data_IF_998682418863
#
_entry.id   IF_998682418863
#
_cell.length_a   1.000
_cell.length_b   1.000
_cell.length_c   1.000
_cell.angle_alpha   90.00
_cell.angle_beta   90.00
_cell.angle_gamma   90.00
#
_symmetry.space_group_name_H-M   'P 1'
#
loop_
_entity.id
_entity.type
_entity.pdbx_description
1 polymer ?
#
# COMPACT_ATOMS: atom_id res chain seq x y z
N UNK A 1 -27.66 16.44 46.53
CA UNK A 1 -28.48 16.39 45.15
C UNK A 1 -27.05 17.13 44.44
N UNK A 2 -26.30 18.01 44.78
CA UNK A 2 -25.15 18.65 43.61
C UNK A 2 -23.80 17.08 43.47
N UNK A 3 -24.05 16.89 44.18
CA UNK A 3 -22.79 15.58 43.70
C UNK A 3 -23.43 14.37 43.14
N UNK A 4 -24.92 14.07 42.97
CA UNK A 4 -25.27 13.53 41.78
C UNK A 4 -25.20 13.87 41.05
N UNK A 5 -25.35 15.06 40.30
CA UNK A 5 -24.78 16.11 38.87
C UNK A 5 -24.04 15.87 38.55
N UNK A 6 -23.06 16.23 39.10
CA UNK A 6 -21.82 16.00 38.97
C UNK A 6 -21.05 14.45 38.45
N UNK A 7 -21.55 13.54 38.89
CA UNK A 7 -21.39 12.14 38.93
C UNK A 7 -22.26 11.60 37.61
N UNK A 8 -23.37 12.53 37.46
CA UNK A 8 -23.85 12.24 36.47
C UNK A 8 -23.27 12.71 35.13
N UNK A 9 -22.74 13.84 35.19
CA UNK A 9 -21.96 14.17 33.74
C UNK A 9 -21.18 13.68 33.71
N UNK A 10 -20.08 13.45 34.64
CA UNK A 10 -19.42 12.35 34.33
C UNK A 10 -18.71 11.15 33.65
N UNK A 11 -20.00 10.53 34.11
CA UNK A 11 -20.55 9.24 33.19
C UNK A 11 -21.08 9.71 31.83
N UNK A 12 -22.14 10.57 31.65
CA UNK A 12 -21.95 11.13 30.03
C UNK A 12 -21.29 11.43 29.13
N UNK A 13 -20.04 12.21 30.02
CA UNK A 13 -18.76 12.53 29.10
C UNK A 13 -17.89 11.50 28.98
N UNK A 14 -17.89 10.46 29.43
CA UNK A 14 -17.24 9.38 29.44
C UNK A 14 -17.59 8.08 28.21
N UNK A 15 -19.20 8.09 28.04
CA UNK A 15 -19.84 7.64 27.00
C UNK A 15 -19.44 8.00 25.54
N UNK A 16 -19.81 9.38 25.69
CA UNK A 16 -19.23 10.21 24.36
C UNK A 16 -17.99 9.69 23.65
N UNK A 17 -17.05 9.62 24.69
CA UNK A 17 -15.71 9.57 24.13
C UNK A 17 -15.35 8.33 23.44
N UNK A 18 -16.46 7.13 23.77
CA UNK A 18 -16.47 5.84 22.80
C UNK A 18 -17.29 5.80 21.63
N UNK A 19 -17.50 6.73 21.08
CA UNK A 19 -18.26 7.37 19.83
C UNK A 19 -17.32 7.60 18.38
N UNK A 20 -15.82 7.64 18.72
CA UNK A 20 -15.13 7.63 18.10
C UNK A 20 -15.19 6.10 17.72
N UNK A 21 -15.68 6.09 16.46
CA UNK A 21 -15.83 4.68 15.73
C UNK A 21 -14.41 4.52 15.30
N UNK A 22 -13.53 3.48 15.81
CA UNK A 22 -12.42 3.04 15.05
C UNK A 22 -12.70 1.81 14.70
N UNK A 23 -13.03 2.10 13.39
CA UNK A 23 -13.25 0.74 12.08
C UNK A 23 -12.21 0.13 11.91
N UNK A 24 -11.74 -1.11 12.59
CA UNK A 24 -10.40 -1.86 12.07
C UNK A 24 -10.88 -1.81 10.56
N UNK A 25 -10.58 -1.80 9.54
CA UNK A 25 -10.92 -1.98 8.23
C UNK A 25 -10.51 -3.78 7.89
N UNK A 26 -11.46 -4.50 8.45
CA UNK A 26 -10.97 -6.21 7.89
C UNK A 26 -11.02 -6.36 6.65
N UNK A 27 -10.14 -6.79 6.29
CA UNK A 27 -9.91 -7.30 4.60
C UNK A 27 -11.01 -7.94 3.65
N UNK A 28 -12.32 -7.67 4.79
CA UNK A 28 -13.75 -8.11 3.91
C UNK A 28 -14.33 -7.40 2.98
N UNK A 29 -13.29 -6.08 2.54
CA UNK A 29 -13.43 -5.40 1.38
C UNK A 29 -13.08 -6.10 -0.15
N UNK A 30 -12.46 -7.21 -0.18
CA UNK A 30 -11.80 -7.98 -1.10
C UNK A 30 -13.23 -8.47 -1.40
N UNK A 31 -13.62 -8.39 -2.80
CA UNK A 31 -14.79 -8.90 -3.46
C UNK A 31 -14.23 -10.86 -3.78
N UNK A 32 -15.24 -11.48 -3.61
CA UNK A 32 -15.38 -13.03 -3.48
C UNK A 32 -14.69 -13.54 -4.81
N UNK A 33 -14.78 -13.14 -6.12
CA UNK A 33 -14.12 -12.84 -7.60
C UNK A 33 -12.39 -12.68 -7.05
N UNK A 34 -12.27 -11.89 -6.29
CA UNK A 34 -10.66 -11.92 -6.42
C UNK A 34 -9.87 -12.31 -4.95
N UNK A 35 -10.98 -13.06 -3.93
CA UNK A 35 -10.28 -14.09 -2.74
C UNK A 35 -9.08 -15.14 -3.09
N UNK A 36 -9.31 -15.42 -4.45
CA UNK A 36 -8.22 -16.76 -5.11
C UNK A 36 -7.97 -16.09 -6.32
N UNK A 37 -6.29 -15.53 -6.01
CA UNK A 37 -5.76 -14.85 -7.87
C UNK A 37 -4.68 -15.60 -8.11
N UNK A 38 -4.11 -15.18 -9.19
CA UNK A 38 -2.87 -15.84 -9.74
C UNK A 38 -1.75 -14.67 -9.54
N UNK A 39 -0.87 -14.59 -9.29
CA UNK A 39 0.38 -13.72 -9.08
C UNK A 39 1.44 -13.58 -9.91
N UNK A 40 1.44 -13.08 -11.22
CA UNK A 40 2.85 -12.90 -12.02
C UNK A 40 3.72 -11.55 -11.88
N UNK A 41 4.92 -11.64 -11.90
CA UNK A 41 6.30 -10.85 -11.99
C UNK A 41 7.23 -11.54 -12.80
N UNK A 42 8.03 -10.53 -13.92
CA UNK A 42 9.20 -10.90 -14.63
C UNK A 42 10.29 -11.38 -13.72
N UNK A 43 9.98 -10.76 -11.84
CA UNK A 43 11.53 -10.90 -11.12
C UNK A 43 10.21 -11.54 -10.24
N UNK A 44 10.05 -12.74 -9.69
CA UNK A 44 9.21 -13.02 -8.66
C UNK A 44 9.90 -12.94 -6.87
N UNK A 45 11.42 -13.24 -7.15
CA UNK A 45 12.46 -12.72 -6.07
C UNK A 45 12.81 -11.20 -5.44
N UNK A 46 12.81 -10.15 -6.84
CA UNK A 46 12.42 -8.88 -6.22
C UNK A 46 11.58 -8.36 -5.08
N UNK A 47 12.92 -7.31 -4.29
CA UNK A 47 11.44 -6.93 -3.10
C UNK A 47 10.24 -6.07 -3.47
N UNK A 48 9.90 -5.68 -4.82
CA UNK A 48 8.42 -5.45 -4.82
C UNK A 48 7.60 -6.42 -4.98
N UNK A 49 7.94 -7.59 -5.71
CA UNK A 49 7.57 -9.00 -6.09
C UNK A 49 7.33 -9.66 -4.15
N UNK A 50 8.10 -9.06 -3.64
CA UNK A 50 7.97 -10.02 -2.16
C UNK A 50 7.06 -9.50 -1.62
N UNK A 51 6.98 -7.79 -1.38
CA UNK A 51 5.83 -6.86 -0.95
C UNK A 51 4.68 -6.61 -1.59
N UNK A 52 4.03 -7.17 -2.78
CA UNK A 52 3.18 -7.63 -3.11
C UNK A 52 2.60 -8.36 -2.69
N UNK A 53 3.37 -9.36 -2.79
CA UNK A 53 2.73 -11.30 -2.60
C UNK A 53 2.52 -11.10 -0.69
N UNK A 54 3.21 -10.70 -0.04
CA UNK A 54 2.92 -10.58 1.57
C UNK A 54 1.53 -9.86 1.72
N UNK A 55 1.51 -8.65 0.85
CA UNK A 55 0.16 -7.61 1.24
C UNK A 55 -1.10 -8.56 0.43
N UNK A 56 -1.00 -9.06 -0.56
CA UNK A 56 -2.60 -9.78 -0.46
C UNK A 56 -2.43 -10.88 0.10
N UNK A 57 -1.74 -11.71 0.55
CA UNK A 57 -1.77 -12.87 1.58
C UNK A 57 -2.45 -11.96 2.96
N UNK A 58 -1.80 -10.86 3.52
CA UNK A 58 -1.98 -9.86 4.48
C UNK A 58 -3.55 -9.64 4.53
N UNK A 59 -4.04 -9.60 3.03
CA UNK A 59 -5.65 -9.47 3.17
C UNK A 59 -6.33 -10.69 2.29
N UNK A 60 -6.42 -11.85 3.42
CA UNK A 60 -6.84 -12.55 3.08
C UNK A 60 -6.64 -13.44 1.15
N UNK A 61 -6.24 -12.62 0.14
CA UNK A 61 -6.17 -13.69 -1.06
C UNK A 61 -5.53 -14.99 -1.12
N UNK A 62 -5.71 -16.11 -1.46
CA UNK A 62 -4.95 -17.00 -1.77
C UNK A 62 -4.61 -16.66 -2.75
N UNK A 63 -3.22 -17.05 -2.93
CA UNK A 63 -2.50 -17.22 -4.36
C UNK A 63 -2.61 -18.59 -4.66
N UNK A 64 -2.83 -19.17 -6.45
CA UNK A 64 -2.73 -20.19 -7.00
C UNK A 64 -1.99 -19.98 -8.01
N UNK A 65 -1.40 -21.50 -8.58
CA UNK A 65 -1.25 -21.43 -10.25
C UNK A 65 -1.79 -20.53 -11.40
N UNK A 66 -1.42 -20.52 -12.06
CA UNK A 66 -2.51 -19.82 -13.41
C UNK A 66 -3.06 -21.04 -13.86
N UNK A 67 -4.41 -20.81 -13.84
CA UNK A 67 -5.65 -21.61 -14.33
C UNK A 67 -6.30 -20.69 -15.48
N UNK A 68 -7.01 -20.84 -16.11
CA UNK A 68 -7.88 -20.42 -16.98
C UNK A 68 -9.30 -20.21 -16.05
N UNK A 69 -9.72 -19.22 -16.38
CA UNK A 69 -11.17 -18.69 -15.46
C UNK A 69 -10.50 -17.64 -14.04
N UNK A 70 -9.35 -17.90 -13.48
CA UNK A 70 -8.61 -17.06 -12.37
C UNK A 70 -8.37 -15.93 -12.86
N UNK A 71 -9.16 -14.97 -11.92
CA UNK A 71 -8.10 -13.72 -12.47
C UNK A 71 -6.15 -13.47 -12.15
N UNK A 72 -5.65 -12.88 -12.44
CA UNK A 72 -4.15 -12.60 -12.13
C UNK A 72 -4.13 -11.31 -12.43
N UNK A 73 -2.74 -10.69 -11.38
CA UNK A 73 -2.54 -9.79 -11.00
C UNK A 73 -1.04 -9.92 -11.59
N UNK A 74 -0.70 -9.04 -12.87
CA UNK A 74 0.53 -8.99 -13.13
C UNK A 74 1.41 -7.55 -12.76
N UNK A 75 3.12 -7.69 -12.64
CA UNK A 75 3.53 -6.43 -12.35
C UNK A 75 4.29 -6.74 -13.68
N UNK A 76 4.18 -5.38 -14.33
CA UNK A 76 4.38 -5.57 -15.67
C UNK A 76 5.86 -5.09 -15.67
N UNK A 77 6.38 -3.94 -14.63
CA UNK A 77 7.43 -2.97 -14.47
C UNK A 77 7.36 -1.97 -13.60
N UNK A 78 8.20 -1.72 -12.73
CA UNK A 78 8.89 -1.12 -11.53
C UNK A 78 9.64 -0.20 -11.55
N UNK A 79 9.66 1.00 -11.48
CA UNK A 79 11.04 2.39 -11.74
C UNK A 79 11.10 2.89 -10.31
N UNK A 80 12.48 3.02 -9.99
CA UNK A 80 12.53 3.55 -8.74
C UNK A 80 13.28 4.67 -9.27
N UNK A 81 13.26 5.79 -8.64
CA UNK A 81 14.38 7.32 -8.78
C UNK A 81 14.37 8.20 -7.69
N UNK A 82 15.37 8.97 -7.42
CA UNK A 82 15.84 9.73 -6.72
C UNK A 82 15.83 10.98 -7.28
N UNK A 83 15.35 12.48 -6.74
CA UNK A 83 16.02 13.66 -7.02
C UNK A 83 16.26 14.60 -6.02
N UNK A 84 17.28 15.77 -6.30
CA UNK A 84 17.02 16.69 -5.54
C UNK A 84 16.54 17.47 -5.50
N UNK A 85 15.78 17.58 -4.10
CA UNK A 85 14.45 18.55 -3.57
C UNK A 85 15.49 19.95 -3.08
N UNK A 86 16.62 20.15 -2.44
CA UNK A 86 17.35 21.13 -1.98
C UNK A 86 18.56 20.33 -1.58
N UNK A 87 19.62 21.71 -1.21
CA UNK A 87 21.22 21.62 -1.12
C UNK A 87 21.04 22.36 -0.04
N UNK A 88 22.49 22.09 0.72
CA UNK A 88 23.23 22.79 1.70
C UNK A 88 23.89 24.26 1.49
N UNK A 89 24.23 25.23 1.98
CA UNK A 89 24.74 26.27 1.31
C UNK A 89 25.85 25.73 0.85
N UNK A 90 26.68 24.93 1.01
CA UNK A 90 28.14 23.87 0.70
C UNK A 90 27.86 23.49 -0.63
N UNK A 91 26.60 23.06 -1.55
CA UNK A 91 26.24 22.25 -2.71
C UNK A 91 26.24 21.01 -2.40
N UNK A 92 26.40 20.71 -1.20
CA UNK A 92 25.68 19.20 -1.31
C UNK A 92 24.21 19.04 -1.02
N UNK A 93 23.56 18.08 -1.23
CA UNK A 93 22.29 17.23 -1.33
C UNK A 93 21.98 17.37 0.33
N UNK A 94 20.95 17.88 0.57
CA UNK A 94 20.72 18.21 1.98
C UNK A 94 18.64 16.99 2.06
N UNK A 95 18.23 17.39 0.89
CA UNK A 95 16.87 16.78 1.05
C UNK A 95 16.46 16.03 -0.69
N UNK A 96 16.11 14.97 -0.72
CA UNK A 96 15.82 14.16 -1.83
C UNK A 96 14.46 13.50 -1.78
N UNK A 97 13.72 13.67 -2.65
CA UNK A 97 12.56 12.89 -2.79
C UNK A 97 12.86 11.50 -3.74
N UNK A 98 12.43 10.47 -3.07
CA UNK A 98 12.20 8.57 -3.59
C UNK A 98 11.23 8.90 -4.11
N UNK A 99 10.99 8.31 -5.37
CA UNK A 99 10.09 8.03 -6.47
C UNK A 99 9.98 6.44 -6.39
N UNK A 100 8.64 5.68 -6.28
CA UNK A 100 8.68 4.69 -6.85
C UNK A 100 7.51 4.51 -7.87
N UNK A 101 7.29 4.39 -8.78
CA UNK A 101 6.61 4.05 -10.16
C UNK A 101 6.18 2.33 -10.11
N UNK A 102 5.11 1.68 -10.08
CA UNK A 102 4.88 0.44 -10.47
C UNK A 102 3.93 0.25 -11.13
N UNK A 103 3.54 -0.26 -12.82
CA UNK A 103 2.87 -0.55 -13.29
C UNK A 103 2.42 -1.60 -13.48
N UNK A 104 0.95 -2.61 -13.43
CA UNK A 104 0.58 -3.53 -13.82
C UNK A 104 -0.87 -3.61 -14.09
N UNK A 105 -1.27 -5.21 -14.39
CA UNK A 105 -2.11 -5.13 -14.82
C UNK A 105 -2.95 -6.79 -14.68
N UNK A 106 -4.55 -6.26 -14.03
CA UNK A 106 -5.38 -7.10 -13.75
C UNK A 106 -5.72 -8.14 -14.58
N UNK A 107 -5.79 -8.88 -14.45
CA UNK A 107 -6.91 -9.99 -15.68
C UNK A 107 -7.80 -10.17 -15.08
N UNK A 108 -9.82 -9.89 -15.41
CA UNK A 108 -10.34 -10.86 -14.66
C UNK A 108 -10.67 -12.12 -15.07
N UNK A 109 -11.72 -12.80 -14.36
CA UNK A 109 -12.02 -14.33 -14.90
C UNK A 109 -13.00 -13.69 -16.27
N UNK A 110 -12.99 -13.06 -16.82
CA UNK A 110 -13.92 -12.83 -18.25
C UNK A 110 -12.48 -12.78 -19.08
N UNK A 111 -11.56 -12.72 -18.84
CA UNK A 111 -10.46 -12.28 -19.98
C UNK A 111 -9.88 -11.04 -19.87
N UNK A 112 -10.57 -10.03 -19.31
CA UNK A 112 -10.63 -9.00 -20.15
C UNK A 112 -9.25 -8.01 -18.89
N UNK A 113 -8.13 -7.50 -19.50
CA UNK A 113 -7.03 -7.37 -18.95
C UNK A 113 -7.31 -5.65 -18.86
N UNK A 114 -6.80 -5.09 -17.61
CA UNK A 114 -6.88 -3.77 -17.07
C UNK A 114 -5.60 -2.95 -16.94
N UNK A 115 -4.55 -2.10 -17.24
CA UNK A 115 -3.72 -1.27 -16.59
C UNK A 115 -4.38 -0.87 -15.16
N UNK A 116 -3.22 -1.23 -14.43
CA UNK A 116 -3.09 -0.38 -13.24
C UNK A 116 -1.87 0.61 -12.66
N UNK A 117 -1.69 1.56 -12.26
CA UNK A 117 -0.07 2.11 -11.76
C UNK A 117 -0.57 2.55 -10.26
N UNK A 118 0.62 2.28 -9.56
CA UNK A 118 0.63 2.89 -8.25
C UNK A 118 2.30 3.85 -8.39
N UNK A 119 1.81 4.71 -7.70
CA UNK A 119 2.83 6.17 -7.43
C UNK A 119 3.26 6.22 -6.24
N UNK A 120 4.37 6.58 -5.18
CA UNK A 120 4.74 6.47 -4.23
C UNK A 120 5.74 7.04 -4.01
N UNK A 121 5.49 8.40 -3.20
CA UNK A 121 6.99 9.43 -3.44
C UNK A 121 7.03 9.63 -1.58
N UNK A 122 8.56 9.49 -1.14
CA UNK A 122 8.61 9.61 -0.10
C UNK A 122 10.42 10.97 -0.02
N UNK A 123 9.85 11.82 1.09
CA UNK A 123 11.14 12.74 1.51
C UNK A 123 12.15 12.11 2.42
N UNK A 124 13.48 12.04 1.73
CA UNK A 124 14.80 11.83 2.74
C UNK A 124 15.54 12.51 2.89
N UNK A 125 16.22 12.90 4.24
CA UNK A 125 16.88 14.17 4.66
C UNK A 125 18.48 13.33 4.58
N UNK A 126 19.27 13.62 3.58
CA UNK A 126 20.25 13.05 3.73
C UNK A 126 21.48 13.54 4.57
N UNK A 127 22.97 13.07 5.43
CA UNK A 127 23.70 13.53 5.95
C UNK A 127 24.59 12.49 5.72
N UNK A 128 25.78 13.32 5.15
CA UNK A 128 27.03 12.54 5.24
C UNK A 128 28.17 12.58 6.11
N UNK A 129 27.92 12.63 7.57
CA UNK A 129 28.38 12.27 8.36
C UNK A 129 27.91 11.60 9.09
N UNK A 130 26.68 10.63 8.81
CA UNK A 130 25.81 9.69 9.64
C UNK A 130 25.66 9.00 8.27
N UNK A 131 26.34 8.48 7.14
CA UNK A 131 26.28 7.71 5.97
C UNK A 131 25.61 6.16 6.21
N UNK A 132 25.83 5.38 6.97
CA UNK A 132 26.17 4.08 6.89
C UNK A 132 24.06 3.88 8.23
N UNK A 133 24.08 4.89 8.94
CA UNK A 133 23.05 5.67 9.46
C UNK A 133 21.56 5.86 8.21
N UNK A 134 22.35 6.71 7.70
CA UNK A 134 21.26 7.34 6.67
C UNK A 134 20.99 5.98 5.08
N UNK A 135 21.79 5.03 5.01
CA UNK A 135 21.75 4.25 4.00
C UNK A 135 20.65 2.93 4.73
N UNK A 136 20.67 2.48 6.04
CA UNK A 136 19.64 1.36 6.41
C UNK A 136 18.53 2.51 6.67
N UNK A 137 18.12 4.05 6.73
CA UNK A 137 17.19 4.77 7.28
C UNK A 137 16.25 4.64 5.45
N UNK A 138 17.08 4.91 4.05
CA UNK A 138 16.57 4.72 3.04
C UNK A 138 16.27 3.50 2.47
N UNK A 139 16.82 2.32 3.30
CA UNK A 139 16.35 1.35 2.93
C UNK A 139 14.59 0.64 3.54
N UNK A 140 14.70 1.02 4.75
CA UNK A 140 13.58 1.03 5.50
C UNK A 140 12.33 2.23 4.72
N UNK A 141 12.54 3.13 4.31
CA UNK A 141 11.73 3.84 3.36
C UNK A 141 11.15 3.40 2.30
N UNK A 142 12.53 2.65 1.32
CA UNK A 142 12.07 1.68 0.31
C UNK A 142 11.25 0.98 0.29
N UNK A 143 11.51 -0.04 1.64
CA UNK A 143 10.38 -1.12 2.10
C UNK A 143 8.66 -0.44 2.22
N UNK A 144 9.04 0.34 3.16
CA UNK A 144 7.33 1.29 3.26
C UNK A 144 6.59 1.54 2.20
N UNK A 145 7.85 2.09 0.85
CA UNK A 145 7.34 2.54 -0.26
C UNK A 145 6.79 1.18 -1.39
N UNK A 146 7.33 -0.01 -1.14
CA UNK A 146 7.03 -1.06 -1.65
C UNK A 146 5.64 -1.54 -0.96
N UNK A 147 5.63 -1.33 0.04
CA UNK A 147 4.44 -2.12 0.91
C UNK A 147 3.02 -1.24 0.35
N UNK A 148 3.38 0.17 0.38
CA UNK A 148 2.08 1.32 0.10
C UNK A 148 1.97 1.21 -1.62
N UNK A 149 3.01 1.07 -2.52
CA UNK A 149 2.41 0.65 -3.72
C UNK A 149 1.57 -0.51 -3.82
N UNK A 150 2.04 -1.74 -2.99
CA UNK A 150 0.77 -3.04 -3.12
C UNK A 150 -0.14 -3.00 -2.18
N UNK A 151 -0.53 -1.85 -1.58
CA UNK A 151 -1.53 -1.85 -0.91
C UNK A 151 -2.68 -0.60 -2.27
N UNK A 152 -2.05 0.25 -2.83
CA UNK A 152 -2.81 1.17 -3.63
C UNK A 152 -3.22 -0.23 -4.78
N UNK A 153 -2.16 -1.17 -5.08
CA UNK A 153 -2.82 -1.83 -6.52
C UNK A 153 -3.49 -2.18 -6.31
N UNK A 154 -4.10 -3.28 -5.05
CA UNK A 154 -5.10 -4.00 -3.93
C UNK A 154 -5.94 -3.16 -4.38
N UNK A 155 -6.48 -1.84 -3.84
CA UNK A 155 -7.68 -1.22 -4.03
C UNK A 155 -8.21 -0.60 -4.94
N UNK A 156 -7.03 -0.47 -6.10
CA UNK A 156 -7.73 0.02 -7.55
C UNK A 156 -8.10 -1.79 -8.12
N UNK A 157 -7.58 -2.76 -7.81
CA UNK A 157 -8.05 -3.47 -8.27
C UNK A 157 -9.01 -4.08 -8.12
N UNK A 158 -9.59 -3.63 -6.18
CA UNK A 158 -11.45 -4.08 -6.11
C UNK A 158 -11.70 -2.85 -6.64
N UNK A 159 -11.50 -1.71 -6.80
CA UNK A 159 -12.19 -0.59 -7.35
C UNK A 159 -12.54 -1.17 -9.41
N UNK A 160 -11.68 -1.93 -9.52
CA UNK A 160 -12.04 -2.05 -11.51
C UNK A 160 -12.87 -3.65 -11.10
N UNK A 161 -12.55 -4.62 -10.36
CA UNK A 161 -13.70 -5.53 -10.28
C UNK A 161 -15.67 -4.83 -10.27
N UNK A 162 -15.30 -4.03 -9.01
CA UNK A 162 -16.62 -3.49 -8.76
C UNK A 162 -17.58 -2.18 -9.94
N UNK A 163 -16.50 -1.96 -10.48
CA UNK A 163 -17.01 -1.05 -12.05
C UNK A 163 -17.64 -2.28 -13.06
N UNK A 164 -16.83 -3.21 -13.40
CA UNK A 164 -17.14 -4.21 -14.23
C UNK A 164 -18.07 -5.10 -14.37
N UNK A 165 -18.58 -5.39 -12.97
CA UNK A 165 -19.47 -5.97 -12.22
C UNK A 165 -21.00 -5.02 -12.53
N UNK A 166 -20.81 -3.53 -12.55
CA UNK A 166 -22.12 -2.59 -12.79
C UNK A 166 -22.07 -2.57 -13.74
N UNK A 167 -22.06 -2.92 -14.89
CA UNK A 167 -21.84 -2.89 -16.18
C UNK A 167 -22.45 -3.76 -16.80
#
# INVERSE_FOLDING_TARGET
MIKSIKTLFIVTSITALSACGWHFQNGTLIPQELRTLTFESPDPYSEMSVAMRNQLQANNIQLVNSTQGIPALRINKFRTNDEVASVFKRGREAEKVLMLEVEASIRLANGESHPITAKVNRTFFDNSRAALAKSAEREVIWNDMREQAARQLITKMVALEKQVKNK
#
